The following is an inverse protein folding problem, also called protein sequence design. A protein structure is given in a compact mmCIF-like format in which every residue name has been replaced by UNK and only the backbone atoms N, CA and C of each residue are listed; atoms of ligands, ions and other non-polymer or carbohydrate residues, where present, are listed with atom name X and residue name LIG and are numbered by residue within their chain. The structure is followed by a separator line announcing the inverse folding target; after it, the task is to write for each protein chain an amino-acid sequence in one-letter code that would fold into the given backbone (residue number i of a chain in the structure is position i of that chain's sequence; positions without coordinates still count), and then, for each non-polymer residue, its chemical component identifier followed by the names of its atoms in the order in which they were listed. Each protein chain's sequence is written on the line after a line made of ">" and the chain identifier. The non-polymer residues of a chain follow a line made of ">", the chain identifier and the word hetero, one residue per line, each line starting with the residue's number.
data_IF_341224994180
#
_entry.id   IF_341224994180
#
_cell.length_a   1.000
_cell.length_b   1.000
_cell.length_c   1.000
_cell.angle_alpha   90.00
_cell.angle_beta   90.00
_cell.angle_gamma   90.00
#
_symmetry.space_group_name_H-M   'P 1'
#
loop_
_entity.id
_entity.type
_entity.pdbx_description
1 polymer ?
#
# COMPACT_ATOMS: atom_id res chain seq x y z
N UNK A 1 86.11 86.86 -168.31
CA UNK A 1 84.44 87.30 -167.66
C UNK A 1 83.80 86.34 -167.50
N UNK A 2 83.58 85.52 -168.79
CA UNK A 2 81.81 84.50 -168.58
C UNK A 2 82.37 83.13 -167.78
N UNK A 3 83.55 82.68 -167.68
CA UNK A 3 83.61 81.68 -166.54
C UNK A 3 84.30 81.91 -165.37
N UNK A 4 84.38 83.32 -164.92
CA UNK A 4 84.28 83.34 -163.29
C UNK A 4 82.83 83.43 -162.92
N UNK A 5 81.86 83.86 -164.13
CA UNK A 5 80.21 84.09 -163.83
C UNK A 5 79.57 83.22 -163.19
N UNK A 6 80.48 82.04 -164.67
CA UNK A 6 79.29 80.57 -164.19
C UNK A 6 80.12 79.81 -162.99
N UNK A 7 81.05 79.97 -162.93
CA UNK A 7 81.43 79.28 -161.53
C UNK A 7 81.55 80.38 -160.11
N UNK A 8 80.85 81.27 -160.13
CA UNK A 8 80.31 81.52 -158.87
C UNK A 8 78.27 81.47 -158.94
N UNK A 9 77.95 81.22 -159.94
CA UNK A 9 76.61 81.01 -159.75
C UNK A 9 76.46 79.51 -159.53
N UNK A 10 77.46 78.31 -160.30
CA UNK A 10 77.30 76.92 -159.72
C UNK A 10 77.31 77.15 -157.86
N UNK A 11 78.64 78.00 -157.53
CA UNK A 11 79.05 77.91 -156.22
C UNK A 11 77.97 78.89 -155.66
N UNK A 12 77.20 79.53 -156.10
CA UNK A 12 76.01 79.78 -155.43
C UNK A 12 74.55 79.29 -155.62
N UNK A 13 75.23 77.98 -155.95
CA UNK A 13 73.56 77.49 -156.41
C UNK A 13 74.22 76.11 -155.69
N UNK A 14 75.46 75.57 -155.29
CA UNK A 14 76.05 74.45 -154.71
C UNK A 14 75.72 75.19 -153.09
N UNK A 15 76.04 76.24 -152.81
CA UNK A 15 75.86 77.09 -150.98
C UNK A 15 74.37 76.75 -151.56
N UNK A 16 73.43 77.48 -151.62
CA UNK A 16 71.64 77.20 -151.76
C UNK A 16 71.62 75.65 -151.60
N UNK A 17 71.81 74.79 -152.41
CA UNK A 17 71.64 73.57 -151.95
C UNK A 17 71.75 72.94 -150.30
N UNK A 18 73.13 73.43 -150.22
CA UNK A 18 73.79 73.12 -149.16
C UNK A 18 73.20 73.55 -147.90
N UNK A 19 72.87 74.80 -148.21
CA UNK A 19 71.99 75.66 -147.20
C UNK A 19 70.64 75.20 -146.77
N UNK A 20 70.12 74.25 -147.83
CA UNK A 20 68.72 74.15 -148.29
C UNK A 20 68.46 72.36 -147.59
N UNK A 21 69.89 71.69 -147.80
CA UNK A 21 70.03 70.28 -146.83
C UNK A 21 70.13 70.65 -145.55
N UNK A 22 71.28 71.46 -144.91
CA UNK A 22 71.41 72.23 -143.92
C UNK A 22 70.10 72.32 -143.34
N UNK A 23 69.33 72.90 -143.80
CA UNK A 23 67.90 73.40 -143.02
C UNK A 23 66.96 72.15 -143.01
N UNK A 24 67.28 71.18 -143.83
CA UNK A 24 66.59 70.15 -143.67
C UNK A 24 67.08 69.07 -142.34
N UNK A 25 68.07 68.97 -142.50
CA UNK A 25 68.86 68.20 -141.07
C UNK A 25 68.50 68.85 -140.02
N UNK A 26 68.34 70.91 -139.86
CA UNK A 26 67.81 71.18 -138.64
C UNK A 26 66.83 71.11 -138.83
N UNK A 27 65.56 70.99 -139.32
CA UNK A 27 64.52 70.82 -138.89
C UNK A 27 64.07 69.09 -137.83
N UNK A 28 65.10 68.45 -138.37
CA UNK A 28 65.36 67.20 -138.41
C UNK A 28 65.67 66.89 -136.86
N UNK A 29 66.89 67.14 -136.53
CA UNK A 29 67.37 67.55 -135.11
C UNK A 29 66.34 68.49 -134.51
N UNK A 30 65.31 69.04 -134.95
CA UNK A 30 64.73 70.23 -133.55
C UNK A 30 63.71 69.17 -133.57
N UNK A 31 63.11 67.96 -134.51
CA UNK A 31 62.14 67.24 -134.46
C UNK A 31 62.59 66.25 -133.66
N UNK A 32 63.97 65.93 -133.70
CA UNK A 32 64.32 64.24 -132.55
C UNK A 32 64.78 65.37 -131.16
N UNK A 33 64.84 66.56 -130.76
CA UNK A 33 65.34 67.29 -129.78
C UNK A 33 63.67 67.32 -129.23
N UNK A 34 62.71 67.60 -129.95
CA UNK A 34 61.60 67.60 -129.45
C UNK A 34 60.73 66.19 -129.13
N UNK A 35 60.99 64.83 -129.68
CA UNK A 35 60.80 63.73 -129.38
C UNK A 35 61.65 63.43 -127.73
N UNK A 36 63.18 63.74 -128.00
CA UNK A 36 63.86 63.53 -126.57
C UNK A 36 63.61 64.11 -125.30
N UNK A 37 63.13 65.77 -125.58
CA UNK A 37 62.05 66.37 -124.34
C UNK A 37 61.02 65.81 -124.16
N UNK A 38 60.07 65.10 -124.79
CA UNK A 38 58.90 64.23 -124.73
C UNK A 38 59.56 63.48 -123.75
N UNK A 39 60.26 62.14 -124.19
CA UNK A 39 60.81 61.35 -123.81
C UNK A 39 61.45 61.30 -121.90
N UNK A 40 61.82 61.73 -121.69
CA UNK A 40 62.48 62.92 -120.56
C UNK A 40 61.48 63.40 -119.68
N UNK A 41 60.09 64.27 -120.24
CA UNK A 41 59.19 64.10 -119.26
C UNK A 41 58.35 63.32 -119.12
N UNK A 42 57.81 62.58 -120.20
CA UNK A 42 57.17 60.95 -119.60
C UNK A 42 57.83 59.92 -118.59
N UNK A 43 59.75 59.79 -118.52
CA UNK A 43 59.92 59.45 -118.02
C UNK A 43 60.06 59.84 -116.54
N UNK A 44 60.20 61.61 -116.29
CA UNK A 44 60.15 62.36 -115.32
C UNK A 44 58.71 61.63 -114.53
N UNK A 45 57.60 61.67 -115.02
CA UNK A 45 56.66 61.20 -115.12
C UNK A 45 56.19 60.07 -114.33
N UNK A 46 56.76 59.38 -115.07
CA UNK A 46 56.83 57.80 -114.24
C UNK A 46 57.58 57.81 -113.07
N UNK A 47 59.29 58.28 -113.16
CA UNK A 47 59.39 58.25 -111.66
C UNK A 47 59.16 58.64 -111.01
N UNK A 48 58.20 60.11 -111.02
CA UNK A 48 57.23 60.76 -109.97
C UNK A 48 56.37 59.63 -109.61
N UNK A 49 55.53 58.80 -110.50
CA UNK A 49 54.90 57.76 -110.45
C UNK A 49 54.88 56.55 -109.42
N UNK A 50 56.54 56.12 -109.48
CA UNK A 50 56.77 54.91 -108.91
C UNK A 50 57.42 55.72 -107.60
N UNK A 51 58.09 56.61 -107.48
CA UNK A 51 57.87 57.60 -106.13
C UNK A 51 56.97 57.39 -105.65
N UNK A 52 55.78 57.73 -106.11
CA UNK A 52 54.32 58.18 -105.40
C UNK A 52 53.49 56.78 -104.71
N UNK A 53 53.96 55.45 -105.34
CA UNK A 53 53.76 53.96 -105.17
C UNK A 53 54.91 53.37 -104.21
N UNK A 54 55.87 53.78 -104.42
CA UNK A 54 56.94 52.89 -103.54
C UNK A 54 56.79 53.54 -102.02
N UNK A 55 56.46 54.79 -101.61
CA UNK A 55 56.18 55.48 -100.88
C UNK A 55 54.74 55.08 -100.11
N UNK A 56 53.46 54.85 -101.27
CA UNK A 56 52.30 54.10 -100.53
C UNK A 56 52.65 52.92 -100.38
N UNK A 57 53.73 52.00 -100.92
CA UNK A 57 54.12 50.51 -100.25
C UNK A 57 54.29 50.68 -99.11
N UNK A 58 55.37 51.33 -98.50
CA UNK A 58 55.80 51.21 -97.58
C UNK A 58 55.14 52.04 -96.24
N UNK A 59 54.09 52.81 -96.71
CA UNK A 59 53.35 53.28 -95.66
C UNK A 59 52.53 52.57 -95.47
N UNK A 60 51.58 51.50 -96.09
CA UNK A 60 50.81 50.13 -96.32
C UNK A 60 51.44 49.53 -95.27
N UNK A 61 53.09 48.78 -95.86
CA UNK A 61 54.17 48.01 -95.18
C UNK A 61 53.94 48.51 -93.71
N UNK A 62 54.35 49.53 -93.20
CA UNK A 62 54.22 50.26 -91.80
C UNK A 62 52.68 50.04 -91.28
N UNK A 63 51.39 50.44 -91.86
CA UNK A 63 50.41 49.58 -91.73
C UNK A 63 50.09 48.50 -91.03
N UNK A 64 50.30 47.74 -91.91
CA UNK A 64 50.27 46.01 -91.81
C UNK A 64 51.34 45.90 -90.57
N UNK A 65 52.24 46.49 -90.56
CA UNK A 65 53.28 46.31 -89.28
C UNK A 65 52.63 46.37 -87.51
N UNK A 66 51.88 47.65 -87.80
CA UNK A 66 51.56 48.43 -86.91
C UNK A 66 50.24 47.06 -86.24
N UNK A 67 48.98 46.63 -87.11
CA UNK A 67 48.45 46.21 -87.10
C UNK A 67 48.41 44.73 -86.92
N UNK A 68 49.37 44.22 -86.79
CA UNK A 68 49.92 42.91 -86.83
C UNK A 68 50.10 42.94 -85.41
N UNK A 69 50.94 43.86 -84.61
CA UNK A 69 51.64 44.23 -83.54
C UNK A 69 50.24 44.54 -82.10
N UNK A 70 49.39 45.30 -83.23
CA UNK A 70 48.23 45.47 -82.05
C UNK A 70 47.92 43.98 -82.04
N UNK A 71 47.20 43.29 -83.50
CA UNK A 71 46.48 42.35 -83.15
C UNK A 71 47.42 41.04 -81.99
N UNK A 72 48.54 41.53 -81.75
CA UNK A 72 49.62 40.32 -81.33
C UNK A 72 49.35 40.50 -79.86
N UNK A 73 49.33 42.06 -79.52
CA UNK A 73 48.88 42.15 -78.04
C UNK A 73 47.76 42.03 -77.67
N UNK A 74 46.71 42.34 -78.17
CA UNK A 74 45.23 42.01 -78.04
C UNK A 74 45.18 40.46 -77.81
N UNK A 75 45.61 39.26 -78.59
CA UNK A 75 46.12 37.79 -78.49
C UNK A 75 46.63 37.98 -77.04
N UNK A 76 47.34 38.04 -76.93
CA UNK A 76 47.86 38.11 -75.03
C UNK A 76 47.21 38.08 -74.38
N UNK A 77 46.73 39.52 -74.14
CA UNK A 77 45.38 39.79 -73.35
C UNK A 77 44.22 39.25 -73.26
N UNK A 78 43.75 38.43 -74.28
CA UNK A 78 42.56 37.67 -74.61
C UNK A 78 43.37 35.96 -73.80
N UNK A 79 43.98 35.88 -73.91
CA UNK A 79 44.98 34.53 -73.64
C UNK A 79 45.22 34.75 -71.80
N UNK A 80 45.40 35.94 -71.45
CA UNK A 80 45.30 36.57 -70.09
C UNK A 80 43.89 36.46 -69.35
N UNK A 81 43.06 36.98 -70.37
CA UNK A 81 41.75 37.06 -69.48
C UNK A 81 41.25 35.85 -69.61
N UNK A 82 41.53 34.52 -70.75
CA UNK A 82 41.12 33.06 -70.75
C UNK A 82 41.64 32.18 -69.15
N UNK A 83 42.92 32.76 -69.29
CA UNK A 83 43.61 31.70 -67.83
C UNK A 83 42.87 32.82 -66.66
N UNK A 84 42.39 34.12 -66.51
CA UNK A 84 41.86 34.30 -65.22
C UNK A 84 40.41 33.69 -64.81
N UNK A 85 39.76 33.67 -66.30
CA UNK A 85 38.81 33.40 -65.97
C UNK A 85 38.61 31.87 -65.46
N UNK A 86 39.49 30.86 -66.07
CA UNK A 86 39.64 29.75 -65.87
C UNK A 86 39.87 29.51 -63.94
N UNK A 87 40.65 30.16 -63.52
CA UNK A 87 41.25 30.46 -62.08
C UNK A 87 40.24 30.47 -61.59
N UNK A 88 39.19 31.94 -61.79
CA UNK A 88 38.17 32.22 -61.00
C UNK A 88 37.31 31.19 -61.00
N UNK A 89 36.66 30.51 -62.15
CA UNK A 89 35.85 29.32 -62.03
C UNK A 89 36.36 27.96 -61.46
N UNK A 90 37.61 27.97 -61.13
CA UNK A 90 37.87 26.86 -60.20
C UNK A 90 37.58 27.49 -59.19
N UNK A 91 38.00 28.57 -58.34
CA UNK A 91 38.03 29.29 -57.00
C UNK A 91 36.07 29.19 -56.69
N UNK A 92 35.60 29.69 -57.92
CA UNK A 92 34.39 29.11 -57.54
C UNK A 92 33.71 27.63 -57.31
N UNK A 93 33.91 27.14 -58.03
CA UNK A 93 33.72 25.52 -57.63
C UNK A 93 34.11 24.91 -56.32
N UNK A 94 35.58 25.49 -55.97
CA UNK A 94 35.93 24.79 -54.45
C UNK A 94 34.50 25.88 -53.47
N UNK A 95 34.97 27.00 -54.02
CA UNK A 95 33.90 27.90 -52.67
C UNK A 95 32.40 27.00 -52.91
N UNK A 96 31.54 26.91 -54.19
CA UNK A 96 30.53 26.36 -54.03
C UNK A 96 30.47 24.60 -53.10
N UNK A 97 31.61 24.05 -53.44
CA UNK A 97 31.59 22.95 -52.45
C UNK A 97 31.87 22.86 -51.07
N UNK A 98 32.46 24.25 -50.17
CA UNK A 98 32.98 24.19 -49.00
C UNK A 98 31.65 24.90 -48.31
N UNK A 99 30.71 25.64 -49.36
CA UNK A 99 29.62 26.06 -48.60
C UNK A 99 28.39 24.52 -49.01
N UNK A 100 28.46 23.60 -49.71
CA UNK A 100 27.97 22.48 -49.72
C UNK A 100 28.10 21.69 -48.25
N UNK A 101 29.60 21.39 -48.03
CA UNK A 101 29.66 20.93 -46.91
C UNK A 101 29.61 21.06 -45.68
N UNK A 102 29.49 23.15 -45.63
CA UNK A 102 28.89 23.76 -44.73
C UNK A 102 27.70 23.78 -44.41
N UNK A 103 26.60 23.60 -45.21
CA UNK A 103 25.10 23.01 -45.29
C UNK A 103 24.93 21.79 -44.70
N UNK A 104 25.79 20.55 -45.32
CA UNK A 104 25.97 19.39 -44.33
C UNK A 104 26.34 19.24 -43.29
N UNK A 105 27.27 19.85 -42.66
CA UNK A 105 27.35 20.09 -41.37
C UNK A 105 26.66 20.49 -40.62
N UNK A 106 26.22 21.89 -40.74
CA UNK A 106 24.85 22.77 -40.02
C UNK A 106 23.64 21.52 -40.33
N UNK A 107 23.15 20.39 -41.00
CA UNK A 107 21.85 20.02 -40.89
C UNK A 107 22.57 18.77 -39.62
N UNK A 108 24.06 18.12 -40.23
CA UNK A 108 24.13 16.90 -39.44
C UNK A 108 23.87 17.88 -37.87
N UNK A 109 24.79 18.51 -37.56
CA UNK A 109 24.77 19.18 -36.24
C UNK A 109 23.36 19.45 -35.60
N UNK A 110 22.58 20.42 -36.41
CA UNK A 110 20.79 20.30 -36.08
C UNK A 110 20.42 19.26 -35.57
N UNK A 111 20.41 18.18 -36.72
CA UNK A 111 19.71 17.07 -35.85
C UNK A 111 20.46 16.05 -34.84
N UNK A 112 22.13 16.26 -34.21
CA UNK A 112 22.33 15.87 -33.63
C UNK A 112 22.13 16.43 -32.29
N UNK A 113 22.09 17.93 -32.13
CA UNK A 113 21.41 18.83 -31.37
C UNK A 113 19.66 18.38 -30.97
N UNK A 114 19.07 18.46 -32.16
CA UNK A 114 17.73 17.72 -31.78
C UNK A 114 17.72 16.61 -31.23
N UNK A 115 18.56 15.83 -31.51
CA UNK A 115 18.22 14.13 -30.63
C UNK A 115 19.04 14.50 -29.27
N UNK A 116 19.60 15.31 -29.33
CA UNK A 116 20.43 15.48 -27.77
C UNK A 116 19.22 16.51 -26.58
N UNK A 117 18.63 17.47 -26.96
CA UNK A 117 17.56 18.06 -26.78
C UNK A 117 16.56 17.09 -26.31
N UNK A 118 16.13 16.36 -26.70
CA UNK A 118 14.83 15.17 -26.91
C UNK A 118 15.14 14.28 -25.58
N UNK A 119 16.57 13.67 -25.55
CA UNK A 119 17.23 12.89 -24.44
C UNK A 119 17.18 13.89 -23.17
N UNK A 120 17.37 14.70 -23.49
CA UNK A 120 17.59 15.53 -21.80
C UNK A 120 16.56 16.00 -21.39
N UNK A 121 15.39 16.28 -22.67
CA UNK A 121 13.56 16.51 -21.87
C UNK A 121 13.33 15.10 -21.73
N UNK A 122 13.72 13.92 -21.98
CA UNK A 122 12.91 13.17 -21.38
C UNK A 122 13.78 12.56 -19.97
N UNK A 123 14.99 12.71 -19.83
CA UNK A 123 15.56 12.64 -18.77
C UNK A 123 14.99 13.43 -17.73
N UNK A 124 14.53 14.61 -18.05
CA UNK A 124 13.96 15.57 -17.18
C UNK A 124 12.73 15.45 -16.73
N UNK A 125 11.71 14.41 -17.83
CA UNK A 125 10.02 14.22 -17.29
C UNK A 125 10.62 13.23 -16.73
N UNK A 126 11.79 12.07 -16.87
CA UNK A 126 11.79 11.05 -15.63
C UNK A 126 12.49 11.53 -14.32
N UNK A 127 13.17 12.23 -13.95
CA UNK A 127 13.59 13.03 -12.54
C UNK A 127 12.40 13.51 -12.16
N UNK A 128 11.50 14.09 -12.96
CA UNK A 128 10.65 14.84 -12.50
C UNK A 128 9.37 14.03 -11.47
N UNK A 129 8.96 12.53 -12.74
CA UNK A 129 8.14 11.67 -12.16
C UNK A 129 8.82 10.85 -10.67
N UNK A 130 10.20 10.95 -10.48
CA UNK A 130 10.65 10.10 -9.76
C UNK A 130 10.74 11.25 -8.22
N UNK A 131 11.01 12.58 -8.72
CA UNK A 131 10.52 13.13 -7.69
C UNK A 131 9.33 13.60 -7.22
N UNK A 132 8.25 13.51 -7.90
CA UNK A 132 6.68 13.21 -7.94
C UNK A 132 6.55 12.02 -6.49
N UNK A 133 6.98 10.84 -6.99
CA UNK A 133 7.18 9.78 -6.52
C UNK A 133 7.71 9.56 -4.97
N UNK A 134 9.08 10.65 -4.86
CA UNK A 134 9.49 10.41 -3.90
C UNK A 134 8.59 11.53 -2.67
N UNK A 135 8.34 12.47 -3.48
CA UNK A 135 7.36 13.17 -2.47
C UNK A 135 5.85 12.54 -1.70
N UNK A 136 5.20 11.87 -2.69
CA UNK A 136 4.18 10.98 -2.20
C UNK A 136 4.57 10.36 -1.13
N UNK A 137 5.52 9.63 -1.06
CA UNK A 137 6.40 8.14 -0.09
C UNK A 137 6.39 9.49 1.00
N UNK A 138 6.95 10.48 1.10
CA UNK A 138 7.78 11.30 1.86
C UNK A 138 6.17 11.91 2.63
N UNK A 139 5.07 12.18 2.21
CA UNK A 139 4.25 12.39 2.69
C UNK A 139 3.58 11.31 3.27
N UNK A 140 3.13 10.08 2.92
CA UNK A 140 2.80 8.79 2.86
C UNK A 140 3.47 8.90 4.83
N UNK A 141 4.80 8.72 4.62
CA UNK A 141 5.35 8.58 6.19
C UNK A 141 5.22 9.45 6.65
N UNK A 142 5.13 10.61 6.64
CA UNK A 142 4.42 11.70 7.51
C UNK A 142 3.62 11.45 8.23
N UNK A 143 2.47 10.92 7.53
CA UNK A 143 0.86 10.59 8.10
C UNK A 143 0.92 9.57 8.84
N UNK A 144 1.93 8.29 8.46
CA UNK A 144 1.78 7.24 9.04
C UNK A 144 2.84 7.88 10.79
N UNK A 145 3.59 8.72 10.53
CA UNK A 145 4.24 9.11 12.13
C UNK A 145 3.67 9.96 12.55
N UNK A 146 2.74 10.56 12.22
CA UNK A 146 1.32 11.48 12.85
C UNK A 146 0.56 10.71 13.54
N UNK A 147 0.27 9.35 12.81
CA UNK A 147 -0.98 8.16 13.29
C UNK A 147 -0.14 7.49 14.49
N UNK A 148 1.22 7.10 14.80
CA UNK A 148 1.92 6.81 15.41
C UNK A 148 2.20 7.31 16.90
N UNK A 149 2.63 8.92 16.84
CA UNK A 149 2.16 10.07 17.84
C UNK A 149 1.37 9.91 18.60
N UNK A 150 -0.05 10.09 17.66
CA UNK A 150 -1.26 9.83 18.21
C UNK A 150 -1.12 8.57 18.82
N UNK A 151 -1.35 7.76 18.71
CA UNK A 151 -1.44 6.47 19.78
C UNK A 151 -0.30 6.32 20.46
N UNK A 152 0.89 7.08 20.51
CA UNK A 152 2.01 7.02 21.80
C UNK A 152 1.02 8.14 22.43
N UNK A 153 0.69 9.42 22.40
CA UNK A 153 0.03 9.93 23.44
C UNK A 153 -1.62 9.22 23.80
N UNK A 154 -2.16 8.90 23.46
CA UNK A 154 -3.24 8.11 23.75
C UNK A 154 -2.54 6.78 25.15
N UNK A 155 -1.36 6.14 24.23
CA UNK A 155 -1.00 4.77 25.25
C UNK A 155 -0.49 5.58 26.82
N UNK A 156 0.42 6.83 26.78
CA UNK A 156 0.83 7.64 27.76
C UNK A 156 -0.38 8.09 28.04
N UNK A 157 -1.43 8.42 27.94
CA UNK A 157 -3.01 8.76 28.73
C UNK A 157 -3.12 7.14 28.96
N UNK A 158 -3.57 6.35 28.56
CA UNK A 158 -4.51 4.99 29.31
C UNK A 158 -3.00 4.30 30.50
N UNK A 159 -2.32 4.32 30.28
CA UNK A 159 -1.47 3.70 31.45
C UNK A 159 -1.42 4.09 32.56
N UNK A 160 -1.30 5.93 32.79
CA UNK A 160 -1.52 5.70 34.05
C UNK A 160 -3.17 5.63 35.13
N UNK A 161 -4.45 5.64 34.15
CA UNK A 161 -5.34 5.28 34.19
C UNK A 161 -5.42 4.05 34.72
N UNK A 162 -4.75 2.99 34.20
CA UNK A 162 -5.18 1.44 34.23
C UNK A 162 -4.08 1.78 35.85
N UNK A 163 -2.94 2.24 36.01
CA UNK A 163 -2.45 2.38 37.28
C UNK A 163 -3.13 2.84 38.69
N UNK A 164 -3.52 3.89 38.07
CA UNK A 164 -5.08 4.45 39.13
C UNK A 164 -5.74 3.43 39.57
N UNK A 165 -6.08 2.84 38.80
CA UNK A 165 -7.45 1.58 38.66
C UNK A 165 -6.64 0.77 39.34
N UNK A 166 -5.94 0.38 39.47
CA UNK A 166 -5.11 -1.01 40.21
C UNK A 166 -4.27 -0.49 41.27
N UNK A 167 -3.92 0.59 41.44
CA UNK A 167 -4.50 1.26 42.59
C UNK A 167 -5.34 0.96 43.68
N UNK A 168 -6.44 1.56 43.30
CA UNK A 168 -7.62 1.45 43.70
C UNK A 168 -7.84 0.56 44.21
N UNK A 169 -8.06 -0.66 43.62
CA UNK A 169 -8.38 -1.94 43.53
C UNK A 169 -7.67 -2.53 44.81
N UNK A 170 -6.06 -2.37 44.95
CA UNK A 170 -5.13 -2.73 45.89
C UNK A 170 -5.77 -2.18 47.21
N UNK A 171 -6.36 -1.01 47.25
CA UNK A 171 -7.02 -0.29 48.71
C UNK A 171 -8.01 -1.03 48.59
N UNK A 172 -9.13 -1.37 47.92
CA UNK A 172 -10.16 -2.21 48.48
C UNK A 172 -9.60 -3.95 49.05
N UNK A 173 -8.84 -4.48 47.99
CA UNK A 173 -8.40 -5.69 48.96
C UNK A 173 -7.67 -5.44 49.97
N UNK A 174 -6.66 -4.57 50.51
CA UNK A 174 -6.54 -4.37 51.87
C UNK A 174 -7.33 -3.70 52.84
N UNK A 175 -8.56 -3.28 52.54
CA UNK A 175 -9.56 -2.76 52.95
C UNK A 175 -11.11 -4.46 53.71
N UNK A 176 -10.51 -5.05 52.53
CA UNK A 176 -11.73 -6.36 52.86
C UNK A 176 -10.37 -7.51 54.02
N UNK A 177 -9.19 -7.20 53.58
CA UNK A 177 -8.04 -8.17 54.17
C UNK A 177 -8.04 -7.70 56.01
N UNK A 178 -8.62 -6.20 55.90
CA UNK A 178 -8.71 -5.81 57.76
C UNK A 178 -10.22 -6.13 57.78
N UNK A 179 -11.10 -6.41 57.08
CA UNK A 179 -12.49 -6.55 57.95
C UNK A 179 -12.27 -8.13 57.79
N UNK A 180 -11.69 -9.01 57.18
CA UNK A 180 -11.35 -10.22 57.10
C UNK A 180 -11.05 -10.67 58.59
N UNK A 181 -9.71 -10.13 58.75
CA UNK A 181 -9.13 -10.45 60.00
C UNK A 181 -9.91 -10.01 61.08
N UNK A 182 -10.54 -8.81 61.44
CA UNK A 182 -11.30 -8.49 61.95
C UNK A 182 -12.30 -9.45 62.82
N UNK A 183 -12.99 -10.02 61.37
CA UNK A 183 -14.11 -11.31 61.24
C UNK A 183 -13.72 -12.20 62.40
N UNK A 184 -12.30 -12.46 61.75
CA UNK A 184 -11.88 -13.51 62.28
C UNK A 184 -11.53 -13.30 63.87
N UNK A 185 -11.22 -12.28 64.07
CA UNK A 185 -11.06 -12.34 65.59
C UNK A 185 -12.28 -12.36 66.61
N UNK A 186 -13.42 -11.70 66.31
CA UNK A 186 -14.61 -11.71 66.63
C UNK A 186 -14.95 -13.53 66.88
N UNK A 187 -14.96 -14.09 66.08
CA UNK A 187 -15.13 -15.42 65.71
C UNK A 187 -14.11 -16.10 66.91
N UNK A 188 -12.97 -16.36 67.01
CA UNK A 188 -11.82 -16.94 67.81
C UNK A 188 -12.64 -16.22 69.10
N UNK A 189 -12.97 -15.17 69.38
CA UNK A 189 -13.01 -14.86 70.95
C UNK A 189 -14.63 -15.36 71.17
N UNK A 190 -15.73 -15.56 70.18
CA UNK A 190 -16.84 -16.18 70.15
C UNK A 190 -16.51 -17.61 70.68
N UNK A 191 -15.71 -17.95 69.94
CA UNK A 191 -15.14 -19.70 69.89
C UNK A 191 -14.86 -19.70 71.24
N UNK A 192 -13.78 -19.14 72.21
CA UNK A 192 -12.89 -18.87 73.31
C UNK A 192 -14.80 -18.92 74.15
N UNK A 193 -15.31 -18.04 74.29
CA UNK A 193 -16.41 -17.78 74.97
C UNK A 193 -17.60 -19.16 75.20
N UNK A 194 -17.51 -19.64 73.64
CA UNK A 194 -18.45 -20.61 73.85
C UNK A 194 -18.11 -22.50 74.65
N UNK A 195 -16.47 -22.49 74.52
CA UNK A 195 -15.67 -23.17 75.18
C UNK A 195 -15.46 -23.00 76.33
N UNK A 196 -15.90 -21.51 77.20
CA UNK A 196 -15.56 -21.51 78.65
C UNK A 196 -17.36 -21.98 79.16
N UNK A 197 -18.41 -21.63 78.22
CA UNK A 197 -19.34 -22.31 78.39
C UNK A 197 -19.66 -23.37 78.86
N UNK A 198 -19.10 -24.45 77.71
CA UNK A 198 -19.06 -25.62 77.49
C UNK A 198 -18.56 -26.11 78.51
N UNK A 199 -17.64 -25.64 79.50
CA UNK A 199 -16.77 -25.89 80.66
C UNK A 199 -17.82 -25.86 81.60
N UNK A 200 -18.45 -24.92 82.25
CA UNK A 200 -19.52 -24.25 82.61
C UNK A 200 -20.44 -25.50 82.50
N UNK A 201 -21.28 -25.85 81.68
CA UNK A 201 -22.32 -27.13 81.37
C UNK A 201 -21.83 -27.85 81.84
N UNK A 202 -20.51 -28.49 81.33
CA UNK A 202 -19.80 -29.69 82.00
C UNK A 202 -19.88 -29.73 83.80
N UNK A 203 -19.40 -28.52 84.10
CA UNK A 203 -19.20 -28.69 85.67
C UNK A 203 -20.76 -28.83 86.40
N UNK A 204 -21.74 -28.35 85.54
CA UNK A 204 -23.14 -28.32 85.94
C UNK A 204 -23.56 -29.35 85.90
N UNK A 205 -22.85 -30.16 84.92
CA UNK A 205 -23.71 -31.50 84.49
C UNK A 205 -23.14 -32.63 85.50
N UNK A 206 -21.96 -32.65 85.76
CA UNK A 206 -20.95 -33.00 87.03
C UNK A 206 -21.75 -33.09 88.12
N UNK A 207 -22.07 -32.25 88.36
CA UNK A 207 -22.86 -31.63 89.59
C UNK A 207 -24.14 -31.64 89.79
N UNK A 208 -25.09 -32.46 88.75
CA UNK A 208 -26.26 -32.79 88.30
C UNK A 208 -26.33 -34.28 88.86
N UNK A 209 -25.36 -34.97 87.93
CA UNK A 209 -24.94 -36.23 88.07
C UNK A 209 -24.51 -36.69 89.78
N UNK A 210 -23.14 -36.10 90.54
CA UNK A 210 -23.76 -36.23 91.60
C UNK A 210 -24.55 -36.12 93.08
N UNK A 211 -25.75 -35.12 92.45
CA UNK A 211 -27.05 -34.74 93.14
C UNK A 211 -27.99 -35.55 92.67
N UNK A 212 -27.84 -36.71 91.73
CA UNK A 212 -28.60 -37.93 91.20
C UNK A 212 -28.35 -38.98 92.01
N UNK A 213 -26.82 -38.95 91.86
CA UNK A 213 -26.34 -40.32 92.79
C UNK A 213 -26.75 -40.29 94.40
N UNK A 214 -26.42 -38.78 94.91
CA UNK A 214 -27.06 -38.35 96.57
C UNK A 214 -28.69 -38.91 96.76
N UNK A 215 -29.37 -38.18 95.65
CA UNK A 215 -30.93 -38.95 95.58
C UNK A 215 -30.65 -40.78 95.45
N UNK A 216 -29.82 -41.14 94.68
CA UNK A 216 -30.55 -42.77 94.33
C UNK A 216 -29.68 -43.03 96.10
N UNK A 217 -28.60 -42.86 96.59
CA UNK A 217 -28.29 -43.02 97.77
C UNK A 217 -29.00 -43.17 98.82
N UNK A 218 -29.96 -41.71 99.01
CA UNK A 218 -30.83 -41.26 99.51
C UNK A 218 -32.36 -42.25 99.86
N UNK A 219 -32.30 -42.46 98.46
CA UNK A 219 -33.67 -43.46 98.38
C UNK A 219 -33.31 -45.26 98.22
N UNK A 220 -32.15 -45.69 98.28
CA UNK A 220 -31.92 -46.88 98.35
C UNK A 220 -31.64 -47.03 99.82
N UNK A 221 -31.38 -45.92 100.72
CA UNK A 221 -31.50 -45.51 102.28
C UNK A 221 -32.73 -46.07 102.49
N UNK A 222 -33.81 -45.31 102.29
CA UNK A 222 -35.29 -45.42 102.25
C UNK A 222 -35.76 -46.70 102.31
N UNK A 223 -35.10 -47.22 100.83
CA UNK A 223 -35.78 -49.00 100.77
C UNK A 223 -35.18 -49.84 102.09
N UNK A 224 -33.83 -49.26 102.35
CA UNK A 224 -33.77 -50.66 103.37
C UNK A 224 -34.27 -50.30 104.77
N UNK A 225 -34.64 -48.78 105.26
CA UNK A 225 -35.27 -48.39 106.22
C UNK A 225 -36.78 -48.94 106.01
N UNK A 226 -37.21 -48.89 104.53
CA UNK A 226 -38.61 -50.14 104.64
C UNK A 226 -38.79 -51.43 105.12
N UNK A 227 -37.40 -51.67 104.21
CA UNK A 227 -36.94 -53.40 104.57
C UNK A 227 -37.35 -53.56 105.91
N UNK A 228 -36.58 -52.80 106.31
CA UNK A 228 -36.43 -53.24 108.09
C UNK A 228 -37.60 -52.30 108.75
N UNK A 229 -38.61 -51.88 108.22
CA UNK A 229 -40.47 -51.53 109.25
C UNK A 229 -40.58 -52.82 108.56
N UNK A 230 -40.58 -53.50 107.63
CA UNK A 230 -41.39 -54.79 107.05
C UNK A 230 -40.92 -55.91 108.22
N UNK A 231 -39.70 -56.05 108.25
CA UNK A 231 -39.19 -57.06 109.03
C UNK A 231 -39.56 -56.53 110.22
N UNK A 232 -39.51 -55.81 110.76
CA UNK A 232 -39.60 -54.89 112.38
C UNK A 232 -41.58 -55.70 112.54
N UNK A 233 -42.27 -54.99 111.12
CA UNK A 233 -43.49 -55.48 111.27
C UNK A 233 -43.97 -56.86 110.90
N UNK A 234 -43.26 -57.92 110.19
CA UNK A 234 -43.29 -59.26 110.62
C UNK A 234 -42.99 -60.09 112.22
N UNK A 235 -42.16 -59.35 112.51
CA UNK A 235 -41.62 -59.51 113.97
C UNK A 235 -42.26 -59.48 114.89
N UNK A 236 -43.08 -58.53 114.75
CA UNK A 236 -44.24 -57.90 115.62
C UNK A 236 -45.68 -58.88 115.53
N UNK A 237 -45.74 -58.86 114.25
CA UNK A 237 -46.83 -59.90 113.80
C UNK A 237 -46.54 -61.78 114.45
N UNK A 238 -45.22 -61.83 114.15
CA UNK A 238 -45.01 -62.95 114.82
C UNK A 238 -45.08 -63.37 116.52
N UNK A 239 -44.60 -62.14 117.04
CA UNK A 239 -44.59 -61.48 118.45
C UNK A 239 -46.03 -61.57 118.71
N UNK A 240 -47.38 -61.04 117.71
CA UNK A 240 -48.50 -61.05 118.31
C UNK A 240 -48.91 -62.93 117.90
N UNK A 241 -48.64 -63.30 117.20
CA UNK A 241 -48.96 -65.04 117.21
C UNK A 241 -48.08 -65.76 118.37
N UNK A 242 -47.42 -65.18 118.83
CA UNK A 242 -46.56 -66.63 119.67
C UNK A 242 -47.22 -65.71 120.75
N UNK A 243 -47.18 -64.53 120.93
CA UNK A 243 -48.97 -64.12 122.31
C UNK A 243 -50.05 -64.96 122.36
N UNK A 244 -50.23 -65.20 120.79
CA UNK A 244 -51.84 -65.66 120.82
C UNK A 244 -51.53 -67.84 120.92
N UNK A 245 -50.48 -67.88 121.19
CA UNK A 245 -50.41 -69.47 121.63
C UNK A 245 -49.92 -69.85 122.85
N UNK A 246 -50.59 -68.91 123.84
CA UNK A 246 -50.09 -68.43 125.67
C UNK A 246 -51.51 -68.43 126.34
N UNK A 247 -52.49 -68.15 125.68
CA UNK A 247 -53.67 -67.73 126.52
C UNK A 247 -54.88 -67.83 125.80
N UNK A 248 -56.11 -68.75 126.21
CA UNK A 248 -57.43 -68.84 125.84
C UNK A 248 -58.28 -68.05 126.94
N UNK A 249 -58.31 -66.52 126.77
CA UNK A 249 -59.50 -66.02 127.62
C UNK A 249 -58.88 -64.42 126.84
N UNK A 250 -60.19 -63.74 126.92
CA UNK A 250 -60.66 -62.44 126.66
C UNK A 250 -60.38 -61.93 125.11
N UNK A 251 -61.64 -61.24 124.07
CA UNK A 251 -61.90 -60.67 123.32
C UNK A 251 -62.64 -59.80 124.04
N UNK A 252 -61.66 -58.13 123.76
CA UNK A 252 -62.37 -57.30 123.74
C UNK A 252 -63.00 -56.20 122.84
N UNK A 253 -64.49 -55.78 122.59
CA UNK A 253 -64.98 -54.71 122.27
C UNK A 253 -63.84 -53.62 121.92
N UNK A 254 -63.69 -53.07 120.45
CA UNK A 254 -64.25 -51.40 120.63
C UNK A 254 -62.85 -50.99 120.52
N UNK A 255 -62.30 -50.03 118.88
CA UNK A 255 -62.76 -49.37 118.06
C UNK A 255 -62.15 -48.33 117.51
N UNK A 256 -61.81 -48.93 115.96
CA UNK A 256 -62.50 -47.58 115.02
C UNK A 256 -62.13 -48.62 113.65
N UNK A 257 -64.09 -48.27 113.42
CA UNK A 257 -64.06 -48.49 111.71
C UNK A 257 -65.19 -47.62 111.25
N UNK A 258 -65.00 -47.36 110.21
CA UNK A 258 -66.00 -46.83 109.64
C UNK A 258 -64.97 -46.21 108.17
N UNK A 259 -64.61 -47.34 107.06
CA UNK A 259 -65.24 -47.10 105.73
C UNK A 259 -65.52 -46.56 104.55
N UNK A 260 -65.34 -46.75 103.37
CA UNK A 260 -66.20 -46.67 102.31
C UNK A 260 -64.94 -45.43 101.12
N UNK A 261 -64.86 -45.90 100.07
CA UNK A 261 -64.85 -46.85 99.03
C UNK A 261 -63.68 -46.73 98.16
N UNK A 262 -63.03 -47.67 97.58
CA UNK A 262 -62.88 -48.23 96.48
C UNK A 262 -62.54 -48.47 95.30
N UNK A 263 -61.71 -49.92 95.03
CA UNK A 263 -61.33 -49.99 93.73
C UNK A 263 -60.05 -49.35 92.54
N UNK A 264 -59.53 -50.55 92.92
CA UNK A 264 -58.67 -51.32 91.33
C UNK A 264 -58.06 -49.87 90.50
N UNK A 265 -56.85 -49.88 90.36
CA UNK A 265 -56.07 -50.85 89.65
C UNK A 265 -55.71 -50.20 88.16
N UNK A 266 -54.25 -50.48 87.65
CA UNK A 266 -53.98 -49.85 86.49
C UNK A 266 -53.30 -48.69 86.12
N UNK A 267 -52.42 -48.62 86.17
CA UNK A 267 -51.13 -48.42 85.14
C UNK A 267 -51.50 -47.34 84.52
N UNK A 268 -50.79 -46.35 84.33
CA UNK A 268 -49.68 -46.13 83.37
C UNK A 268 -48.99 -44.64 84.02
N UNK A 269 -47.65 -44.74 83.49
CA UNK A 269 -46.58 -43.84 83.59
C UNK A 269 -46.70 -43.27 81.61
N UNK A 270 -46.07 -42.29 81.31
CA UNK A 270 -45.80 -41.23 81.31
C UNK A 270 -45.83 -40.02 79.88
N UNK A 271 -45.51 -39.03 80.14
CA UNK A 271 -44.89 -37.92 78.63
C UNK A 271 -46.17 -38.27 77.60
N UNK A 272 -47.05 -37.55 77.09
CA UNK A 272 -47.60 -37.38 76.25
C UNK A 272 -47.63 -35.78 75.53
N UNK A 273 -46.85 -34.81 76.11
CA UNK A 273 -47.15 -33.05 75.66
C UNK A 273 -45.77 -32.85 75.23
N UNK A 274 -44.73 -33.28 74.94
CA UNK A 274 -43.86 -32.55 74.43
C UNK A 274 -43.00 -33.36 73.00
N UNK A 275 -43.50 -33.91 72.26
CA UNK A 275 -43.09 -33.89 70.82
C UNK A 275 -43.74 -33.62 69.63
N UNK A 276 -43.69 -32.19 69.28
CA UNK A 276 -44.21 -31.64 68.28
C UNK A 276 -43.09 -30.57 67.12
N UNK A 277 -43.35 -31.31 65.97
CA UNK A 277 -42.56 -30.86 64.74
C UNK A 277 -41.01 -30.45 64.51
N UNK A 278 -40.38 -31.12 63.87
CA UNK A 278 -39.48 -31.17 63.26
C UNK A 278 -40.21 -31.01 61.88
N UNK A 279 -39.53 -29.76 60.80
CA UNK A 279 -40.33 -29.75 59.69
C UNK A 279 -38.52 -29.56 59.01
N UNK A 280 -38.14 -30.22 57.56
CA UNK A 280 -36.87 -29.41 57.22
C UNK A 280 -37.63 -29.02 55.69
N UNK A 281 -37.22 -28.20 55.39
CA UNK A 281 -37.20 -27.26 53.87
C UNK A 281 -36.68 -28.18 52.80
N UNK A 282 -37.95 -27.85 51.73
CA UNK A 282 -37.95 -28.42 50.33
C UNK A 282 -36.65 -28.48 49.92
N UNK A 283 -36.06 -29.50 49.23
CA UNK A 283 -35.28 -29.40 48.08
C UNK A 283 -36.01 -29.01 46.61
N UNK A 284 -35.20 -27.65 45.83
CA UNK A 284 -35.43 -27.46 44.31
C UNK A 284 -34.11 -28.05 43.56
N UNK A 285 -34.71 -28.11 42.22
CA UNK A 285 -33.48 -28.07 41.24
C UNK A 285 -32.36 -29.24 41.17
N UNK A 286 -32.88 -30.37 40.60
CA UNK A 286 -31.98 -30.89 39.37
C UNK A 286 -33.03 -31.24 37.68
N UNK A 287 -33.15 -30.21 37.16
CA UNK A 287 -33.47 -30.30 35.39
C UNK A 287 -31.91 -30.19 35.28
N UNK A 288 -31.08 -31.85 34.41
CA UNK A 288 -31.41 -32.47 33.56
C UNK A 288 -31.26 -31.81 32.41
N UNK A 289 -29.97 -31.79 32.05
CA UNK A 289 -29.50 -31.54 30.48
C UNK A 289 -30.02 -32.54 29.35
N UNK A 290 -30.80 -31.80 28.60
CA UNK A 290 -31.09 -32.60 27.45
C UNK A 290 -30.88 -31.95 25.92
N UNK A 291 -29.60 -32.62 25.33
CA UNK A 291 -29.10 -32.48 24.02
C UNK A 291 -29.67 -32.45 23.09
N UNK A 292 -30.83 -30.97 22.36
CA UNK A 292 -30.32 -30.36 21.38
C UNK A 292 -29.56 -29.64 21.47
N UNK A 293 -28.41 -29.42 19.99
CA UNK A 293 -27.93 -28.55 19.77
C UNK A 293 -28.62 -27.75 18.90
N UNK A 294 -29.57 -26.81 19.49
CA UNK A 294 -30.14 -25.76 18.96
C UNK A 294 -28.97 -24.94 19.39
N UNK A 295 -29.04 -23.59 17.57
CA UNK A 295 -28.02 -22.66 17.52
C UNK A 295 -28.14 -22.09 18.44
N UNK A 296 -26.84 -21.48 19.47
CA UNK A 296 -27.68 -20.37 20.13
C UNK A 296 -27.79 -19.15 19.13
N UNK A 297 -29.24 -18.12 20.11
CA UNK A 297 -29.61 -17.94 19.53
C UNK A 297 -28.86 -16.22 18.81
N UNK A 298 -27.46 -16.12 19.23
CA UNK A 298 -26.76 -15.08 18.55
C UNK A 298 -26.46 -15.56 16.81
N UNK A 299 -26.26 -16.73 16.82
CA UNK A 299 -26.01 -17.79 15.29
C UNK A 299 -26.87 -17.57 14.65
N UNK A 300 -27.99 -17.71 15.06
CA UNK A 300 -29.63 -17.70 14.36
C UNK A 300 -29.69 -16.35 13.68
N UNK A 301 -29.10 -15.46 14.60
CA UNK A 301 -29.62 -13.93 14.06
C UNK A 301 -28.50 -13.47 13.49
N UNK A 302 -27.09 -13.83 13.10
CA UNK A 302 -25.70 -13.91 12.28
C UNK A 302 -25.97 -15.01 11.09
N UNK A 303 -27.08 -15.82 10.86
CA UNK A 303 -27.62 -16.54 10.17
C UNK A 303 -29.05 -15.58 8.99
N UNK A 304 -29.28 -14.96 9.94
CA UNK A 304 -30.77 -14.19 8.69
C UNK A 304 -30.01 -12.96 8.97
N UNK A 305 -28.82 -12.54 9.23
CA UNK A 305 -28.47 -11.17 8.37
C UNK A 305 -27.45 -11.43 7.49
N UNK A 306 -26.96 -12.94 7.24
CA UNK A 306 -25.85 -13.12 5.92
C UNK A 306 -26.86 -12.73 4.70
N UNK A 307 -26.23 -11.83 3.45
CA UNK A 307 -26.47 -12.22 2.09
C UNK A 307 -26.23 -13.16 1.76
N UNK A 308 -26.56 -13.43 0.48
CA UNK A 308 -26.29 -15.13 -0.58
C UNK A 308 -24.68 -14.71 -1.14
N UNK A 309 -24.05 -13.48 -1.06
CA UNK A 309 -22.68 -13.54 -1.64
C UNK A 309 -21.89 -13.86 0.08
N UNK A 310 -22.60 -13.18 0.70
CA UNK A 310 -21.30 -13.59 1.91
C UNK A 310 -21.37 -15.12 2.65
N UNK A 311 -22.67 -16.39 2.66
CA UNK A 311 -22.62 -17.04 2.23
C UNK A 311 -21.93 -17.78 1.75
N UNK A 312 -22.08 -17.72 0.23
CA UNK A 312 -21.19 -18.43 -0.26
C UNK A 312 -19.57 -18.19 -0.56
N UNK A 313 -19.11 -16.78 0.62
CA UNK A 313 -17.54 -16.96 1.09
C UNK A 313 -17.74 -17.88 2.48
N UNK A 314 -18.15 -17.88 2.96
CA UNK A 314 -18.16 -19.13 4.50
C UNK A 314 -17.70 -20.29 3.39
N UNK A 315 -18.95 -20.73 2.77
CA UNK A 315 -18.84 -22.30 2.27
C UNK A 315 -17.36 -22.28 1.14
N UNK A 316 -16.90 -21.46 0.61
CA UNK A 316 -15.45 -21.22 -0.04
C UNK A 316 -14.93 -21.57 0.87
N UNK A 317 -14.68 -20.95 2.17
CA UNK A 317 -13.78 -21.28 3.00
C UNK A 317 -13.81 -22.04 3.84
N UNK A 318 -14.72 -23.16 3.41
CA UNK A 318 -15.01 -24.37 4.21
C UNK A 318 -14.30 -25.68 3.41
N UNK A 319 -14.85 -25.10 2.10
CA UNK A 319 -14.90 -26.79 0.75
C UNK A 319 -13.34 -26.37 0.11
N UNK A 320 -12.67 -25.42 0.45
CA UNK A 320 -12.18 -25.34 -0.53
C UNK A 320 -10.36 -24.98 0.28
N UNK A 321 -9.13 -25.72 -0.05
CA UNK A 321 -7.73 -25.49 0.30
C UNK A 321 -6.92 -24.02 0.00
N UNK A 322 -8.06 -23.36 -1.52
CA UNK A 322 -7.48 -22.46 -1.53
C UNK A 322 -8.87 -20.75 -2.22
N UNK A 323 -9.27 -20.49 -0.71
CA UNK A 323 -10.45 -20.08 -0.85
C UNK A 323 -10.08 -18.34 -1.69
N UNK A 324 -9.00 -18.05 -2.01
CA UNK A 324 -8.73 -16.58 -2.70
C UNK A 324 -9.80 -16.62 -4.16
N UNK A 325 -9.02 -17.53 -4.92
CA UNK A 325 -9.97 -17.88 -6.15
C UNK A 325 -11.12 -17.75 -6.22
N UNK A 326 -12.04 -18.50 -5.54
CA UNK A 326 -13.60 -18.32 -5.37
C UNK A 326 -13.95 -17.16 -5.15
N UNK A 327 -13.47 -16.60 -3.89
CA UNK A 327 -13.76 -15.30 -3.09
C UNK A 327 -13.70 -14.38 -4.21
N UNK A 328 -12.35 -14.26 -5.09
CA UNK A 328 -12.56 -13.21 -6.14
C UNK A 328 -13.21 -13.43 -7.29
N UNK A 329 -13.97 -14.55 -7.21
CA UNK A 329 -15.29 -15.00 -8.62
C UNK A 329 -16.17 -14.38 -7.69
N UNK A 330 -16.74 -14.51 -6.66
CA UNK A 330 -17.76 -13.92 -5.83
C UNK A 330 -18.15 -12.51 -5.31
N UNK A 331 -16.68 -12.05 -5.54
CA UNK A 331 -16.86 -10.56 -5.56
C UNK A 331 -17.43 -10.11 -7.00
N UNK A 332 -16.49 -10.28 -7.90
CA UNK A 332 -16.58 -9.73 -9.44
C UNK A 332 -17.87 -10.29 -9.69
N UNK A 333 -18.79 -11.05 -8.99
CA UNK A 333 -20.21 -11.65 -9.63
C UNK A 333 -21.38 -10.26 -9.05
N UNK A 334 -20.59 -10.40 -7.20
CA UNK A 334 -21.63 -9.45 -6.62
C UNK A 334 -21.18 -7.52 -7.08
N UNK A 335 -20.16 -7.48 -7.93
CA UNK A 335 -19.65 -6.14 -8.37
C UNK A 335 -18.87 -5.34 -6.89
N UNK A 336 -18.16 -6.42 -6.13
CA UNK A 336 -17.79 -6.22 -4.90
C UNK A 336 -16.27 -6.11 -4.53
N UNK A 337 -15.34 -6.01 -4.00
CA UNK A 337 -14.17 -6.08 -3.56
C UNK A 337 -13.89 -7.98 -2.84
N UNK A 338 -13.09 -8.47 -3.05
CA UNK A 338 -12.74 -9.58 -1.88
C UNK A 338 -12.73 -9.49 -0.51
N UNK A 339 -11.85 -8.71 -0.47
CA UNK A 339 -11.88 -7.97 1.18
C UNK A 339 -13.08 -7.55 1.71
N UNK A 340 -13.71 -6.45 1.19
CA UNK A 340 -14.64 -6.10 1.66
C UNK A 340 -16.03 -6.96 1.93
N UNK A 341 -15.77 -8.26 1.27
CA UNK A 341 -16.80 -9.79 1.35
C UNK A 341 -16.44 -10.11 2.90
N UNK A 342 -15.03 -10.36 2.94
CA UNK A 342 -14.22 -10.57 4.04
C UNK A 342 -14.71 -9.95 5.77
N UNK A 343 -14.61 -8.42 5.31
CA UNK A 343 -14.84 -7.94 6.26
C UNK A 343 -16.13 -7.60 6.41
N UNK A 344 -17.36 -8.19 5.32
CA UNK A 344 -18.45 -7.58 5.66
C UNK A 344 -19.06 -9.06 6.51
N UNK A 345 -18.49 -10.28 6.28
CA UNK A 345 -18.91 -11.27 7.09
C UNK A 345 -18.29 -11.02 8.89
N UNK A 346 -16.92 -10.31 8.84
CA UNK A 346 -16.18 -10.53 10.32
C UNK A 346 -17.19 -9.23 10.90
N UNK A 347 -17.70 -8.28 9.87
CA UNK A 347 -18.27 -6.97 10.73
C UNK A 347 -19.63 -7.28 11.16
N UNK A 348 -20.20 -8.26 10.77
CA UNK A 348 -22.01 -8.99 10.94
C UNK A 348 -21.30 -9.92 12.09
N UNK A 349 -20.61 -10.47 12.18
CA UNK A 349 -19.94 -11.90 13.43
C UNK A 349 -19.88 -10.92 14.98
N UNK A 350 -18.86 -9.60 14.36
CA UNK A 350 -19.02 -9.04 15.62
C UNK A 350 -19.97 -8.46 16.09
N UNK A 351 -21.12 -7.66 15.38
CA UNK A 351 -22.27 -7.14 15.85
C UNK A 351 -23.10 -8.02 16.41
N UNK A 352 -22.91 -9.44 15.99
CA UNK A 352 -23.91 -10.62 16.11
C UNK A 352 -23.52 -11.41 17.64
N UNK A 353 -22.63 -12.00 17.29
CA UNK A 353 -21.58 -12.84 17.85
C UNK A 353 -20.37 -12.35 19.16
N UNK A 354 -20.40 -11.07 18.52
CA UNK A 354 -19.17 -10.70 19.21
C UNK A 354 -17.74 -10.74 18.87
N UNK A 355 -17.57 -11.91 18.36
CA UNK A 355 -16.43 -12.62 18.14
C UNK A 355 -16.20 -12.21 16.15
N UNK A 356 -15.23 -12.40 15.69
CA UNK A 356 -14.30 -12.74 14.50
C UNK A 356 -14.47 -13.67 13.69
N UNK A 357 -15.06 -14.35 12.97
CA UNK A 357 -15.28 -15.75 12.28
C UNK A 357 -13.77 -16.50 11.34
N UNK A 358 -13.33 -15.49 10.90
CA UNK A 358 -12.87 -15.14 9.39
C UNK A 358 -11.26 -14.90 10.21
N UNK A 359 -10.14 -15.52 9.90
CA UNK A 359 -8.71 -14.79 10.10
C UNK A 359 -8.20 -14.47 8.79
N UNK A 360 -8.02 -13.10 8.81
CA UNK A 360 -7.46 -12.70 7.91
C UNK A 360 -5.93 -12.65 7.63
N UNK A 361 -5.34 -12.72 9.01
CA UNK A 361 -3.70 -12.54 9.33
C UNK A 361 -2.91 -13.72 8.54
N UNK A 362 -3.80 -15.27 7.92
CA UNK A 362 -3.04 -15.90 7.62
C UNK A 362 -2.97 -15.95 5.94
N UNK A 363 -2.00 -16.38 5.23
CA UNK A 363 -1.73 -16.51 3.72
C UNK A 363 -2.88 -16.45 2.98
N UNK A 364 -4.09 -17.67 3.66
CA UNK A 364 -4.96 -17.87 3.10
C UNK A 364 -6.57 -17.60 4.45
N UNK A 365 -7.13 -16.85 3.64
CA UNK A 365 -8.53 -16.67 4.96
C UNK A 365 -8.93 -18.44 5.34
N UNK A 366 -9.11 -18.38 6.83
CA UNK A 366 -9.16 -19.50 7.11
C UNK A 366 -10.43 -19.06 8.59
N UNK A 367 -11.48 -19.45 8.77
CA UNK A 367 -12.28 -20.00 9.86
C UNK A 367 -11.88 -20.49 10.94
N UNK A 368 -11.99 -19.23 11.94
CA UNK A 368 -11.56 -19.57 13.48
C UNK A 368 -12.14 -21.28 13.93
N UNK A 369 -11.28 -22.45 14.48
CA UNK A 369 -11.83 -23.33 14.81
C UNK A 369 -12.53 -23.71 15.77
N UNK A 370 -13.20 -22.70 16.50
CA UNK A 370 -13.56 -22.25 17.66
C UNK A 370 -15.10 -22.49 16.87
N UNK A 371 -15.07 -21.97 15.73
CA UNK A 371 -16.96 -21.63 15.07
C UNK A 371 -17.03 -22.54 13.74
N UNK A 372 -15.99 -23.56 13.33
CA UNK A 372 -16.12 -24.39 12.14
C UNK A 372 -17.40 -25.29 12.29
N UNK A 373 -17.91 -25.56 13.75
CA UNK A 373 -18.97 -26.41 14.27
C UNK A 373 -20.01 -25.71 14.00
N UNK A 374 -19.99 -24.72 14.21
CA UNK A 374 -21.52 -23.47 13.97
C UNK A 374 -21.40 -23.02 12.52
N UNK A 375 -20.51 -22.96 11.61
CA UNK A 375 -20.66 -22.26 10.52
C UNK A 375 -20.85 -23.52 9.77
N UNK A 376 -21.03 -24.72 9.74
CA UNK A 376 -21.03 -25.91 9.56
C UNK A 376 -22.56 -26.09 9.30
N UNK A 377 -23.38 -26.11 10.82
CA UNK A 377 -24.67 -26.25 10.91
C UNK A 377 -25.43 -25.20 10.17
N UNK A 378 -24.86 -24.00 10.07
CA UNK A 378 -25.47 -22.94 9.33
C UNK A 378 -25.37 -22.74 7.94
N UNK A 379 -24.19 -23.71 7.75
CA UNK A 379 -24.40 -24.24 5.97
C UNK A 379 -25.17 -25.17 5.54
N UNK A 380 -25.47 -26.10 6.59
CA UNK A 380 -26.64 -27.36 6.26
C UNK A 380 -28.10 -26.79 6.40
N UNK A 381 -27.85 -25.50 6.95
CA UNK A 381 -29.35 -25.37 7.18
C UNK A 381 -30.07 -23.98 5.92
N UNK A 382 -28.61 -23.44 5.67
CA UNK A 382 -29.22 -22.76 4.34
C UNK A 382 -29.50 -23.13 3.30
N UNK A 383 -28.58 -24.67 3.35
CA UNK A 383 -29.12 -25.65 1.98
C UNK A 383 -29.97 -26.62 1.99
N UNK A 384 -30.46 -26.87 3.03
CA UNK A 384 -32.07 -27.55 3.15
C UNK A 384 -33.21 -25.99 2.84
N UNK A 385 -32.63 -24.72 3.35
CA UNK A 385 -33.77 -23.86 2.78
C UNK A 385 -34.18 -23.30 1.23
N UNK A 386 -32.65 -23.43 0.56
CA UNK A 386 -32.29 -23.75 -0.81
C UNK A 386 -33.34 -24.63 -1.39
N UNK A 387 -33.24 -25.73 -1.18
CA UNK A 387 -33.52 -26.72 -1.94
C UNK A 387 -35.53 -26.61 -1.91
N UNK A 388 -35.73 -25.96 -0.70
CA UNK A 388 -37.26 -25.44 -0.27
C UNK A 388 -37.95 -24.94 -1.62
N UNK A 389 -37.07 -23.94 -1.80
CA UNK A 389 -37.70 -22.71 -3.29
C UNK A 389 -37.85 -23.26 -3.90
N UNK A 390 -36.85 -24.44 -4.45
CA UNK A 390 -36.75 -25.06 -5.89
C UNK A 390 -37.87 -25.56 -6.23
N UNK A 391 -38.99 -26.35 -5.42
CA UNK A 391 -39.98 -27.17 -5.73
C UNK A 391 -41.79 -26.34 -5.15
N UNK A 392 -41.71 -24.70 -5.20
CA UNK A 392 -42.43 -23.90 -5.23
C UNK A 392 -42.88 -23.36 -6.72
#
# INVERSE_FOLDING_TARGET
>A
MATYIAAFCVDKRRRNYEMLILESYRKRIRELEGVEANFIAEINQLENHRNILYNETNQLQSQISERRNQREILNRELGSFVGQKAALETTYNRLQHEIENIERSKIELHNSFAAEKRKQDLNVSVCRAEITQLQIHIAELKKQKEEFENNLTLLERLKPQLEEKLHELRVQIQELEVKENHKNSIISEKSNERKTLDSKIKSLQTKLTTKQEELKTLQDQVSLLQDERNLLQTQVWELLQSAEKLNPEYSIEENHNIYDNGVEAEAEFPFSDLLGIIEPVSTQNIQSQNQIVELSGEWDNFRRQLNQSEFLVLKAILEQENPNASIKKIAEENITMPSLLIDAVNELASNTIGELIIETTSEYPKIYTEHIENVCIIIKAYETAATETHFA
#
